data_IF_581058073227
#
_entry.id   IF_581058073227
#
_cell.length_a   1.000
_cell.length_b   1.000
_cell.length_c   1.000
_cell.angle_alpha   90.00
_cell.angle_beta   90.00
_cell.angle_gamma   90.00
#
_symmetry.space_group_name_H-M   'P 1'
#
loop_
_entity.id
_entity.type
_entity.pdbx_description
1 polymer ?
#
# COMPACT_ATOMS: atom_id res chain seq x y z
N UNK A 1 -9.86 65.39 -11.05
CA UNK A 1 -10.12 64.26 -11.49
C UNK A 1 -8.60 63.34 -11.99
N UNK A 2 -8.45 62.30 -11.01
CA UNK A 2 -7.22 61.65 -11.23
C UNK A 2 -7.37 60.48 -11.05
N UNK A 3 -7.07 59.72 -12.63
CA UNK A 3 -7.62 58.44 -12.67
C UNK A 3 -6.15 57.36 -11.83
N UNK A 4 -6.52 56.40 -11.32
CA UNK A 4 -5.25 55.31 -10.66
C UNK A 4 -5.52 54.45 -11.78
N UNK A 5 -3.99 54.24 -11.43
CA UNK A 5 -3.50 53.32 -13.23
C UNK A 5 -3.90 51.85 -12.22
N UNK A 6 -4.50 50.76 -12.89
CA UNK A 6 -4.97 49.51 -12.37
C UNK A 6 -3.50 48.47 -12.62
N UNK A 7 -3.20 48.24 -11.48
CA UNK A 7 -1.86 47.65 -11.38
C UNK A 7 -2.59 45.99 -12.24
N UNK A 8 -2.00 45.71 -12.56
CA UNK A 8 -2.10 43.63 -13.25
C UNK A 8 -1.48 43.10 -12.32
N UNK A 9 -2.15 42.60 -11.75
CA UNK A 9 -1.51 41.05 -10.42
C UNK A 9 -1.12 40.14 -11.92
N UNK A 10 0.06 39.76 -11.84
CA UNK A 10 0.49 38.92 -12.33
C UNK A 10 0.04 37.13 -11.70
N UNK A 11 -0.73 36.49 -12.21
CA UNK A 11 -1.25 35.12 -11.98
C UNK A 11 -0.07 34.51 -11.62
N UNK A 12 0.44 34.36 -10.35
CA UNK A 12 2.07 33.45 -10.36
C UNK A 12 1.03 31.50 -10.77
N UNK A 13 1.10 31.15 -12.09
CA UNK A 13 0.51 29.75 -12.17
C UNK A 13 1.45 28.78 -11.36
N UNK A 14 0.97 28.80 -10.19
CA UNK A 14 1.55 27.65 -9.23
C UNK A 14 1.82 26.05 -10.19
N UNK A 15 2.79 25.73 -10.39
CA UNK A 15 3.09 24.36 -11.14
C UNK A 15 2.82 23.59 -9.88
N UNK A 16 1.52 22.60 -9.67
CA UNK A 16 1.38 21.15 -8.97
C UNK A 16 2.40 20.17 -9.37
N UNK A 17 3.43 20.30 -8.71
CA UNK A 17 4.55 19.19 -8.48
C UNK A 17 3.51 18.31 -7.97
N UNK A 18 2.92 17.48 -9.07
CA UNK A 18 2.32 16.18 -9.18
C UNK A 18 3.47 14.77 -8.80
N UNK A 19 3.07 14.82 -7.34
CA UNK A 19 4.11 13.48 -6.95
C UNK A 19 4.20 12.04 -7.90
N UNK A 20 5.66 11.92 -8.55
CA UNK A 20 5.38 11.06 -9.45
C UNK A 20 4.66 9.75 -9.32
N UNK A 21 3.63 9.45 -9.66
CA UNK A 21 3.19 8.37 -9.52
C UNK A 21 3.67 6.82 -9.90
N UNK A 22 3.94 6.17 -9.03
CA UNK A 22 4.90 4.98 -9.15
C UNK A 22 4.02 3.65 -10.44
N UNK A 23 4.70 3.38 -11.22
CA UNK A 23 4.06 2.44 -12.33
C UNK A 23 3.68 1.48 -11.77
N UNK A 24 2.36 0.80 -12.01
CA UNK A 24 1.60 -0.14 -11.41
C UNK A 24 2.48 -1.52 -11.50
N UNK A 25 2.62 -2.56 -10.74
CA UNK A 25 3.32 -3.63 -10.45
C UNK A 25 2.71 -4.69 -11.62
N UNK A 26 3.16 -5.16 -12.27
CA UNK A 26 2.84 -6.04 -13.48
C UNK A 26 3.11 -7.38 -12.86
N UNK A 27 1.68 -8.77 -12.73
CA UNK A 27 1.91 -10.06 -12.27
C UNK A 27 2.93 -10.76 -13.10
N UNK A 28 3.05 -11.66 -12.14
CA UNK A 28 3.94 -12.73 -13.42
C UNK A 28 3.48 -13.93 -13.16
N UNK A 29 2.34 -13.89 -12.42
CA UNK A 29 1.68 -15.44 -11.82
C UNK A 29 -0.20 -14.90 -11.85
N UNK A 30 -1.29 -16.23 -11.57
CA UNK A 30 -2.43 -15.97 -11.37
C UNK A 30 -2.57 -15.27 -9.64
N UNK A 31 -1.05 -16.05 -8.88
CA UNK A 31 -1.63 -15.40 -7.33
C UNK A 31 -0.97 -13.97 -7.12
N UNK A 32 -0.10 -14.29 -8.23
CA UNK A 32 0.50 -12.62 -7.99
C UNK A 32 -0.36 -11.71 -8.16
N UNK A 33 -1.03 -11.73 -9.42
CA UNK A 33 -2.37 -10.74 -9.72
C UNK A 33 -3.71 -10.84 -8.89
N UNK A 34 -4.19 -11.91 -8.32
CA UNK A 34 -5.16 -11.75 -7.43
C UNK A 34 -4.43 -10.71 -5.95
N UNK A 35 -2.98 -10.89 -5.41
CA UNK A 35 -2.34 -10.09 -4.93
C UNK A 35 -2.52 -9.06 -4.93
N UNK A 36 -2.21 -8.48 -5.98
CA UNK A 36 -1.85 -6.70 -6.45
C UNK A 36 -3.65 -6.38 -6.65
N UNK A 37 -4.64 -7.08 -7.08
CA UNK A 37 -6.08 -6.74 -7.19
C UNK A 37 -6.38 -6.68 -5.68
N UNK A 38 -6.18 -7.17 -4.73
CA UNK A 38 -6.43 -7.20 -3.51
C UNK A 38 -5.91 -5.92 -2.80
N UNK A 39 -5.12 -5.36 -3.48
CA UNK A 39 -4.30 -4.22 -2.72
C UNK A 39 -4.53 -3.10 -3.43
N UNK A 40 -5.01 -3.07 -4.12
CA UNK A 40 -5.89 -1.71 -4.77
C UNK A 40 -7.49 -1.60 -4.10
N UNK A 41 -8.38 -3.04 -4.48
CA UNK A 41 -9.36 -2.80 -3.12
C UNK A 41 -9.22 -2.71 -2.10
N UNK A 42 -8.33 -2.69 -1.65
CA UNK A 42 -8.33 -2.57 0.11
C UNK A 42 -7.61 -0.73 0.07
N UNK A 43 -6.99 -0.53 -0.81
CA UNK A 43 -6.45 0.91 -0.65
C UNK A 43 -7.93 1.91 -1.44
N UNK A 44 -8.70 1.51 -2.00
CA UNK A 44 -9.61 2.00 -2.53
C UNK A 44 -10.96 1.99 -1.30
N UNK A 45 -11.42 1.26 -0.35
CA UNK A 45 -11.72 0.48 0.47
C UNK A 45 -11.39 1.52 2.18
N UNK A 46 -10.29 1.45 2.18
CA UNK A 46 -10.10 1.78 3.63
C UNK A 46 -9.18 2.87 3.69
N UNK A 47 -10.00 4.18 4.05
CA UNK A 47 -9.08 5.16 4.29
C UNK A 47 -8.36 5.36 5.15
N UNK A 48 -7.66 4.94 6.24
CA UNK A 48 -6.41 4.50 7.13
C UNK A 48 -5.39 3.40 6.86
N UNK A 49 -4.72 3.90 5.75
CA UNK A 49 -3.51 3.22 5.96
C UNK A 49 -2.09 3.20 6.19
N UNK A 50 -1.54 2.10 7.21
CA UNK A 50 -0.28 2.62 7.95
C UNK A 50 0.56 3.05 7.36
N UNK A 51 1.01 2.33 5.74
CA UNK A 51 1.80 2.69 4.70
C UNK A 51 1.36 3.01 3.62
N UNK A 52 2.55 3.52 3.10
CA UNK A 52 1.88 4.28 1.31
C UNK A 52 2.34 3.20 0.79
N UNK A 53 2.08 3.14 -0.62
CA UNK A 53 1.92 1.91 -2.12
C UNK A 53 3.75 2.14 -1.66
N UNK A 54 4.61 3.15 -1.91
CA UNK A 54 5.78 3.02 -1.74
C UNK A 54 6.17 2.32 -1.23
N UNK A 55 6.02 2.54 0.18
CA UNK A 55 6.97 1.88 1.71
C UNK A 55 6.08 0.06 1.27
N UNK A 56 4.82 0.06 0.83
CA UNK A 56 4.56 -1.66 0.72
C UNK A 56 5.45 -1.79 -0.26
N UNK A 57 5.97 -1.17 -1.36
CA UNK A 57 6.98 -1.65 -2.65
C UNK A 57 8.32 -2.14 -1.75
N UNK A 58 8.95 -1.19 -0.76
CA UNK A 58 9.60 -1.45 -0.15
C UNK A 58 9.66 -2.67 0.85
N UNK A 59 9.27 -2.74 1.71
CA UNK A 59 8.74 -4.02 2.60
C UNK A 59 8.60 -5.36 1.77
N UNK A 60 8.34 -5.50 0.83
CA UNK A 60 8.27 -6.31 -0.65
C UNK A 60 9.53 -6.86 -0.88
N UNK A 61 10.39 -5.76 -1.29
CA UNK A 61 11.80 -5.87 -1.64
C UNK A 61 12.80 -6.05 -0.71
N UNK A 62 12.87 -5.47 0.82
CA UNK A 62 13.48 -6.13 1.64
C UNK A 62 13.09 -7.25 2.04
N UNK A 63 12.34 -7.92 2.25
CA UNK A 63 11.54 -9.30 2.81
C UNK A 63 12.14 -10.23 2.10
N UNK A 64 11.55 -10.02 0.32
CA UNK A 64 12.39 -10.94 -0.50
C UNK A 64 14.21 -10.96 -0.58
N UNK A 65 14.88 -9.86 -0.60
CA UNK A 65 16.28 -10.06 -0.01
C UNK A 65 16.70 -10.31 0.85
N UNK A 66 16.33 -10.27 1.45
CA UNK A 66 16.53 -10.92 2.97
C UNK A 66 16.36 -12.09 3.21
N UNK A 67 15.87 -12.95 1.84
CA UNK A 67 15.20 -13.99 1.80
C UNK A 67 14.49 -15.01 3.03
N UNK A 68 13.54 -13.60 3.84
CA UNK A 68 12.74 -13.95 4.88
C UNK A 68 11.87 -15.17 5.09
N UNK A 69 12.50 -16.06 5.59
CA UNK A 69 11.12 -17.00 6.08
C UNK A 69 9.98 -16.99 7.06
N UNK A 70 10.20 -16.30 7.91
CA UNK A 70 9.58 -15.42 9.14
C UNK A 70 9.64 -13.64 9.05
N UNK A 71 8.00 -13.43 8.73
CA UNK A 71 7.95 -11.43 9.42
C UNK A 71 7.16 -11.46 10.64
N UNK A 72 7.52 -10.68 11.54
CA UNK A 72 6.73 -10.52 12.60
C UNK A 72 5.92 -8.92 12.51
N UNK A 73 4.72 -8.46 12.12
CA UNK A 73 4.37 -7.14 12.42
C UNK A 73 3.23 -7.45 13.31
N UNK A 74 3.62 -5.69 14.08
CA UNK A 74 2.94 -4.92 15.05
C UNK A 74 2.31 -4.12 14.48
N UNK A 75 1.01 -3.98 14.34
CA UNK A 75 -0.22 -3.46 14.04
C UNK A 75 -1.01 -3.51 12.45
N UNK A 76 -1.41 -4.71 12.39
CA UNK A 76 -1.90 -5.52 10.92
C UNK A 76 -2.94 -4.26 10.35
N UNK A 77 -3.72 -3.48 11.17
CA UNK A 77 -4.64 -2.56 10.61
C UNK A 77 -5.36 -3.50 9.90
N UNK A 78 -6.01 -2.94 8.42
CA UNK A 78 -6.98 -3.71 7.53
C UNK A 78 -6.05 -4.88 6.55
N UNK A 79 -4.68 -4.68 7.00
CA UNK A 79 -3.85 -5.95 6.66
C UNK A 79 -3.01 -5.54 4.85
N UNK A 80 -3.28 -3.94 4.59
CA UNK A 80 -2.54 -3.56 3.52
C UNK A 80 -0.82 -3.84 3.70
N UNK A 81 -0.23 -3.61 4.65
CA UNK A 81 1.20 -3.83 4.77
C UNK A 81 1.21 -5.24 4.41
N UNK A 82 0.54 -6.20 5.35
CA UNK A 82 0.48 -7.58 5.53
C UNK A 82 0.50 -8.48 3.99
N UNK A 83 -0.47 -7.73 3.29
CA UNK A 83 -0.29 -8.17 1.77
C UNK A 83 0.75 -8.31 1.03
N UNK A 84 1.42 -6.82 1.48
CA UNK A 84 2.96 -6.54 0.67
C UNK A 84 4.12 -7.56 1.28
N UNK A 85 3.70 -8.01 2.26
CA UNK A 85 4.85 -9.09 2.90
C UNK A 85 4.18 -10.51 2.27
N UNK A 86 3.00 -11.05 1.49
CA UNK A 86 2.66 -11.89 1.06
C UNK A 86 3.26 -12.02 -0.42
N UNK A 87 3.44 -11.02 -1.21
CA UNK A 87 4.50 -10.75 -2.44
C UNK A 87 5.64 -11.31 -2.28
N UNK A 88 6.24 -11.22 -1.12
CA UNK A 88 7.57 -11.54 -0.93
C UNK A 88 7.71 -12.86 -0.49
N UNK A 89 6.61 -13.29 0.76
CA UNK A 89 7.01 -14.87 1.52
C UNK A 89 6.27 -15.62 0.59
N UNK A 90 5.40 -15.75 -0.23
CA UNK A 90 5.36 -16.57 -1.45
C UNK A 90 6.16 -17.02 -2.24
N UNK A 91 7.07 -16.08 -2.40
CA UNK A 91 8.64 -16.31 -3.83
C UNK A 91 9.72 -17.02 -2.43
N UNK A 92 9.68 -16.56 -1.05
CA UNK A 92 10.59 -17.24 0.04
C UNK A 92 10.16 -18.38 0.12
N UNK A 93 8.72 -18.66 0.56
CA UNK A 93 8.44 -19.88 0.93
C UNK A 93 8.36 -19.81 2.24
N UNK A 94 7.97 -18.41 2.85
CA UNK A 94 7.80 -17.96 4.81
C UNK A 94 6.52 -17.84 5.13
N UNK A 95 6.43 -16.87 6.29
CA UNK A 95 5.35 -16.84 6.99
C UNK A 95 5.14 -15.61 7.47
N UNK A 96 4.13 -15.26 7.66
CA UNK A 96 3.27 -13.69 8.37
C UNK A 96 3.10 -14.17 9.66
N UNK A 97 3.34 -13.79 10.36
CA UNK A 97 2.74 -13.21 11.98
C UNK A 97 2.39 -12.33 12.47
N UNK A 98 1.15 -11.48 12.32
CA UNK A 98 0.95 -10.40 12.32
C UNK A 98 -0.36 -10.29 13.59
N UNK A 99 -0.15 -8.89 14.25
CA UNK A 99 -0.74 -8.58 15.50
C UNK A 99 -1.51 -7.51 15.38
N UNK A 100 -2.96 -7.43 15.82
CA UNK A 100 -3.52 -6.22 15.86
C UNK A 100 -4.66 -6.42 17.04
N UNK A 101 -4.25 -5.58 17.88
CA UNK A 101 -5.66 -5.43 19.23
C UNK A 101 -6.79 -4.84 18.66
N UNK A 102 -7.15 -4.05 17.68
CA UNK A 102 -8.51 -4.07 17.89
C UNK A 102 -9.18 -5.12 16.72
N UNK A 103 -9.95 -6.15 17.63
CA UNK A 103 -10.58 -7.37 17.09
C UNK A 103 -11.53 -6.97 16.04
N UNK A 104 -12.12 -6.15 15.68
CA UNK A 104 -13.31 -5.49 14.15
C UNK A 104 -12.38 -5.27 13.32
N UNK A 105 -11.69 -4.76 13.41
CA UNK A 105 -10.27 -4.44 12.56
C UNK A 105 -9.36 -5.45 12.16
N UNK A 106 -9.04 -6.44 12.90
CA UNK A 106 -8.70 -7.59 13.03
C UNK A 106 -9.06 -8.53 12.12
N UNK A 107 -10.91 -8.62 11.86
CA UNK A 107 -11.78 -9.31 11.45
C UNK A 107 -11.69 -8.35 9.66
N UNK A 108 -11.49 -7.76 9.90
CA UNK A 108 -11.51 -6.78 8.29
C UNK A 108 -9.75 -7.15 7.98
N UNK A 109 -9.32 -7.54 8.52
CA UNK A 109 -7.89 -8.14 7.76
C UNK A 109 -7.92 -9.14 7.32
N UNK A 110 -8.41 -10.16 8.24
CA UNK A 110 -8.70 -11.69 7.67
C UNK A 110 -9.26 -11.78 6.33
N UNK A 111 -9.99 -10.99 6.22
CA UNK A 111 -11.62 -10.97 4.83
C UNK A 111 -10.18 -10.54 4.03
N UNK A 112 -9.75 -9.93 3.84
CA UNK A 112 -8.80 -8.75 2.74
C UNK A 112 -7.63 -10.21 2.57
N UNK A 113 -6.49 -10.51 3.89
CA UNK A 113 -5.43 -11.90 3.57
C UNK A 113 -6.57 -13.15 2.78
N UNK A 114 -7.88 -13.43 3.20
CA UNK A 114 -8.51 -14.49 2.60
C UNK A 114 -9.03 -14.06 1.26
N UNK A 115 -8.97 -12.78 0.80
CA UNK A 115 -9.02 -12.20 -0.27
C UNK A 115 -8.49 -12.48 -1.46
N UNK A 116 -6.87 -11.65 -0.87
CA UNK A 116 -5.42 -12.03 -1.17
C UNK A 116 -5.21 -13.52 -1.60
N UNK A 117 -5.43 -14.73 -0.82
CA UNK A 117 -5.21 -16.04 -1.06
C UNK A 117 -3.54 -15.98 0.14
N UNK A 118 -3.90 -15.53 1.18
CA UNK A 118 -2.88 -15.30 2.31
C UNK A 118 -2.80 -16.26 3.62
N UNK A 119 -4.03 -17.01 3.49
CA UNK A 119 -4.81 -17.22 4.84
C UNK A 119 -3.58 -18.80 5.38
N UNK A 120 -2.60 -19.20 4.58
CA UNK A 120 -2.38 -20.39 4.94
C UNK A 120 -1.02 -20.24 5.74
#
# INVERSE_FOLDING_TARGET
>A
MKRRPMALIPILLVASCSSPQMAKPNAKSGDEKRILETLEYVKEHHSHMNVSQADGRLLRILAEAANAGHVVEIGTSTGYSGIWFCLALKRTGGKLTTYEIDMAVARTARENFARAGCED
#
